data_IF_270314421596
#
_entry.id   IF_270314421596
#
_cell.length_a   1.000
_cell.length_b   1.000
_cell.length_c   1.000
_cell.angle_alpha   90.00
_cell.angle_beta   90.00
_cell.angle_gamma   90.00
#
_symmetry.space_group_name_H-M   'P 1'
#
loop_
_entity.id
_entity.type
_entity.pdbx_description
1 polymer ?
#
# COMPACT_ATOMS: atom_id res chain seq x y z
N UNK A 1 -12.57 -1.46 12.72
CA UNK A 1 -11.72 -1.34 11.28
C UNK A 1 -12.05 -2.47 10.53
N UNK A 2 -12.18 -2.03 9.60
CA UNK A 2 -11.77 -2.80 7.71
C UNK A 2 -11.11 -2.44 7.10
N UNK A 3 -10.41 -3.79 6.38
CA UNK A 3 -8.85 -3.73 6.08
C UNK A 3 -9.10 -4.13 4.72
N UNK A 4 -8.83 -3.56 3.59
CA UNK A 4 -8.98 -3.79 1.89
C UNK A 4 -7.51 -4.28 2.02
N UNK A 5 -6.71 -5.48 1.78
CA UNK A 5 -5.28 -5.41 1.92
C UNK A 5 -5.07 -6.88 1.86
N UNK A 6 -4.01 -7.25 2.24
CA UNK A 6 -2.93 -8.37 1.67
C UNK A 6 -3.03 -9.06 0.63
N UNK A 7 -2.45 -8.86 0.18
CA UNK A 7 -2.32 -8.75 -1.63
C UNK A 7 -1.89 -10.22 -1.95
N UNK A 8 -0.44 -10.03 -1.32
CA UNK A 8 0.73 -10.97 -0.66
C UNK A 8 -0.01 -12.62 -1.00
N UNK A 9 -1.27 -12.83 -0.45
CA UNK A 9 -1.49 -14.50 -0.78
C UNK A 9 -2.13 -14.31 -1.85
N UNK A 10 -2.23 -13.61 -2.43
CA UNK A 10 -3.31 -13.89 -3.52
C UNK A 10 -2.43 -13.96 -5.14
N UNK A 11 -0.99 -13.23 -4.63
CA UNK A 11 0.49 -13.58 -5.85
C UNK A 11 0.59 -14.90 -5.96
N UNK A 12 0.29 -15.56 -5.48
CA UNK A 12 0.93 -17.17 -5.34
C UNK A 12 -0.16 -17.58 -5.93
N UNK A 13 -1.19 -17.51 -6.23
CA UNK A 13 -2.08 -17.96 -7.22
C UNK A 13 -2.24 -17.16 -8.55
N UNK A 14 -1.57 -16.30 -8.85
CA UNK A 14 -1.52 -15.80 -10.20
C UNK A 14 -2.24 -14.55 -10.32
N UNK A 15 -3.05 -14.09 -9.26
CA UNK A 15 -4.46 -13.01 -8.80
C UNK A 15 -3.71 -11.64 -8.04
N UNK A 16 -3.63 -11.07 -9.64
CA UNK A 16 -3.30 -9.39 -9.55
C UNK A 16 -4.26 -8.57 -9.12
N UNK A 17 -4.05 -7.69 -8.30
CA UNK A 17 -5.29 -6.35 -8.26
C UNK A 17 -4.74 -5.22 -8.99
N UNK A 18 -5.40 -4.61 -10.11
CA UNK A 18 -5.41 -3.43 -10.32
C UNK A 18 -5.53 -2.36 -9.71
N UNK A 19 -5.28 -0.97 -9.46
CA UNK A 19 -5.68 -0.12 -8.93
C UNK A 19 -6.95 0.47 -9.07
N UNK A 20 -8.08 0.09 -10.35
CA UNK A 20 -9.44 0.64 -10.41
C UNK A 20 -10.04 -0.52 -9.71
N UNK A 21 -9.87 -2.00 -9.45
CA UNK A 21 -10.56 -3.33 -8.50
C UNK A 21 -10.43 -2.31 -7.47
N UNK A 22 -9.56 -1.87 -6.22
CA UNK A 22 -8.93 -1.77 -5.50
C UNK A 22 -9.60 -0.29 -4.98
N UNK A 23 -10.14 0.86 -6.09
CA UNK A 23 -10.77 1.93 -5.85
C UNK A 23 -12.25 1.61 -5.64
N UNK A 24 -12.43 0.63 -6.70
CA UNK A 24 -14.00 0.29 -6.99
C UNK A 24 -14.57 -0.46 -5.23
N UNK A 25 -13.29 -1.25 -4.54
CA UNK A 25 -13.36 -2.19 -3.86
C UNK A 25 -13.80 -0.97 -2.12
N UNK A 26 -12.94 0.18 -2.85
CA UNK A 26 -12.83 1.29 -1.22
C UNK A 26 -14.07 1.63 -1.43
N UNK A 27 -14.64 2.16 -2.70
CA UNK A 27 -15.79 3.34 -2.96
C UNK A 27 -16.99 2.43 -2.47
N UNK A 28 -16.95 1.06 -2.75
CA UNK A 28 -18.07 0.05 -2.31
C UNK A 28 -18.27 0.27 -1.08
N UNK A 29 -16.87 -0.53 -0.24
CA UNK A 29 -16.74 -0.66 1.20
C UNK A 29 -17.35 0.76 1.92
N UNK A 30 -16.60 2.06 1.34
CA UNK A 30 -17.48 3.50 2.24
C UNK A 30 -18.82 3.55 2.13
N UNK A 31 -19.30 3.60 0.78
CA UNK A 31 -20.80 3.48 0.52
C UNK A 31 -21.36 2.27 1.56
N UNK A 32 -21.25 1.00 1.96
CA UNK A 32 -21.37 0.02 2.84
C UNK A 32 -21.83 0.76 4.60
N UNK A 33 -20.61 0.89 4.60
CA UNK A 33 -19.77 1.24 5.90
C UNK A 33 -19.24 2.74 6.08
N UNK A 34 -20.48 3.61 6.22
CA UNK A 34 -19.72 5.25 6.23
C UNK A 34 -19.07 5.33 7.00
N UNK A 35 -19.52 4.75 8.55
CA UNK A 35 -19.00 5.48 9.85
C UNK A 35 -17.85 4.69 10.29
N UNK A 36 -17.29 3.82 9.51
CA UNK A 36 -16.61 2.68 9.97
C UNK A 36 -14.50 2.81 9.48
N UNK A 37 -14.02 2.91 10.20
CA UNK A 37 -12.58 2.91 9.70
C UNK A 37 -12.02 1.97 8.65
N UNK A 38 -11.67 2.64 7.43
CA UNK A 38 -11.31 2.08 6.77
C UNK A 38 -9.51 2.21 5.79
N UNK A 39 -9.44 0.45 6.02
CA UNK A 39 -7.76 0.55 6.09
C UNK A 39 -7.57 0.04 4.79
N UNK A 40 -6.73 0.75 3.71
CA UNK A 40 -6.35 0.38 2.08
C UNK A 40 -5.10 0.13 2.03
N UNK A 41 -4.69 -1.09 1.45
CA UNK A 41 -3.39 -1.30 1.34
C UNK A 41 -3.28 -1.03 0.19
N UNK A 42 -2.00 -0.34 -0.79
CA UNK A 42 -1.47 0.15 -1.70
C UNK A 42 -0.49 -1.69 -2.60
N UNK A 43 -0.81 -2.00 -3.47
CA UNK A 43 0.05 -3.16 -3.95
C UNK A 43 1.23 -2.85 -4.61
N UNK A 44 2.30 -3.53 -4.23
CA UNK A 44 3.46 -3.21 -4.37
C UNK A 44 4.04 -3.65 -5.68
N UNK A 45 2.79 -4.53 -6.45
CA UNK A 45 3.60 -4.68 -7.73
C UNK A 45 2.74 -3.55 -8.87
N UNK A 46 2.17 -2.07 -8.12
CA UNK A 46 2.36 -0.86 -9.20
C UNK A 46 3.76 -0.36 -8.94
N UNK A 47 3.52 0.41 -10.15
CA UNK A 47 4.81 1.17 -10.21
C UNK A 47 4.60 2.23 -9.09
N UNK A 48 5.86 2.81 -8.86
CA UNK A 48 5.83 4.20 -7.45
C UNK A 48 4.85 5.05 -8.17
N UNK A 49 5.06 5.58 -9.01
CA UNK A 49 3.76 6.74 -9.68
C UNK A 49 2.78 6.67 -9.34
N UNK A 50 2.28 5.27 -9.83
CA UNK A 50 0.80 4.44 -9.90
C UNK A 50 0.25 4.20 -8.49
N UNK A 51 1.36 3.96 -7.25
CA UNK A 51 0.95 3.75 -5.83
C UNK A 51 0.80 4.75 -5.22
N UNK A 52 1.34 6.41 -5.76
CA UNK A 52 1.25 7.25 -5.54
C UNK A 52 0.24 7.69 -5.79
N UNK A 53 -0.04 7.62 -7.40
CA UNK A 53 -1.44 7.79 -7.81
C UNK A 53 -3.31 7.66 -7.15
N UNK A 54 -2.51 5.97 -6.96
CA UNK A 54 -3.59 5.27 -6.51
C UNK A 54 -3.49 5.42 -4.20
N UNK A 55 -2.58 5.80 -3.91
CA UNK A 55 -3.13 6.26 -2.82
C UNK A 55 -3.91 7.98 -2.33
N UNK A 56 -3.64 8.87 -3.21
CA UNK A 56 -4.18 10.29 -3.33
C UNK A 56 -5.72 9.71 -3.94
N UNK A 57 -5.98 8.79 -5.05
CA UNK A 57 -7.55 8.53 -4.77
C UNK A 57 -8.22 8.05 -4.39
N UNK A 58 -7.95 6.98 -3.49
CA UNK A 58 -8.22 6.08 -2.01
C UNK A 58 -8.53 7.09 -0.89
N UNK A 59 -7.69 8.25 -0.71
CA UNK A 59 -7.81 9.01 0.15
C UNK A 59 -9.07 9.81 -0.32
N UNK A 60 -9.51 10.56 -1.98
CA UNK A 60 -10.81 10.85 -2.12
C UNK A 60 -11.96 9.96 -2.14
N UNK A 61 -11.55 8.66 -2.47
CA UNK A 61 -12.70 8.29 -2.15
C UNK A 61 -12.96 7.44 -0.61
N UNK A 62 -12.63 8.01 0.46
CA UNK A 62 -12.79 8.50 1.73
C UNK A 62 -12.06 7.15 2.55
N UNK A 63 -10.92 6.44 2.00
CA UNK A 63 -10.09 5.46 3.05
C UNK A 63 -9.42 6.35 4.24
N UNK A 64 -9.59 5.88 5.58
CA UNK A 64 -9.22 6.24 6.44
C UNK A 64 -7.94 6.26 6.87
N UNK A 65 -6.58 4.93 6.59
CA UNK A 65 -5.80 4.76 6.57
C UNK A 65 -4.86 4.56 5.15
N UNK A 66 -4.13 5.00 4.98
CA UNK A 66 -3.87 3.81 3.97
C UNK A 66 -1.93 3.58 4.18
N UNK A 67 -2.08 2.37 3.38
CA UNK A 67 -0.67 1.52 3.73
C UNK A 67 -0.39 0.97 2.84
N UNK A 68 1.19 0.84 2.46
CA UNK A 68 2.00 0.55 1.05
C UNK A 68 1.99 -1.01 1.89
N UNK A 69 1.96 -2.17 0.59
CA UNK A 69 2.28 -3.75 1.56
C UNK A 69 3.60 -3.60 0.86
N UNK A 70 4.07 -4.09 2.13
CA UNK A 70 5.59 -4.45 2.92
C UNK A 70 6.23 -5.27 2.12
N UNK A 71 6.82 -4.84 0.95
CA UNK A 71 7.50 -5.76 -0.34
C UNK A 71 8.44 -6.55 1.09
N UNK A 72 8.33 -7.42 0.46
CA UNK A 72 9.40 -8.77 1.23
C UNK A 72 10.78 -8.44 0.78
N UNK A 73 11.15 -7.23 1.93
CA UNK A 73 12.58 -7.12 1.62
C UNK A 73 13.44 -7.93 2.23
N UNK A 74 13.70 -9.07 1.48
CA UNK A 74 14.65 -9.84 1.16
C UNK A 74 15.20 -10.41 0.33
N UNK A 75 16.26 -9.82 -0.03
CA UNK A 75 17.36 -10.21 -0.82
C UNK A 75 17.56 -8.41 -0.99
N UNK A 76 18.54 -7.96 -0.57
CA UNK A 76 19.33 -6.51 -1.43
C UNK A 76 19.77 -7.56 -2.12
N UNK A 77 19.94 -6.81 -3.52
CA UNK A 77 20.49 -7.72 -5.22
C UNK A 77 22.03 -7.47 -4.92
N UNK A 78 22.48 -6.37 -3.96
CA UNK A 78 24.26 -6.87 -3.84
C UNK A 78 24.47 -6.90 -2.29
N UNK A 79 25.31 -7.53 -2.13
CA UNK A 79 26.04 -7.77 -0.65
C UNK A 79 27.01 -6.35 -0.26
N UNK A 80 26.22 -5.49 0.26
CA UNK A 80 27.81 -4.28 0.87
C UNK A 80 26.62 -2.66 1.44
N UNK A 81 27.49 -1.84 1.85
CA UNK A 81 27.16 -1.24 2.30
C UNK A 81 26.03 -0.44 1.93
N UNK A 82 25.85 -0.32 0.68
CA UNK A 82 24.80 0.41 -0.14
C UNK A 82 23.43 -0.25 0.21
N UNK A 83 22.86 -1.06 0.87
CA UNK A 83 21.43 -1.71 1.46
C UNK A 83 21.77 -1.17 2.84
N UNK A 84 23.08 -0.76 3.37
CA UNK A 84 22.65 -0.10 5.13
C UNK A 84 21.65 1.35 4.26
N UNK A 85 22.59 1.77 4.01
CA UNK A 85 22.47 3.17 3.52
C UNK A 85 20.69 3.39 2.69
N UNK A 86 20.06 2.47 1.61
CA UNK A 86 18.93 2.36 1.58
C UNK A 86 18.01 1.97 2.69
N UNK A 87 18.46 1.45 3.52
CA UNK A 87 17.49 1.21 4.48
C UNK A 87 17.54 2.47 5.77
N UNK A 88 18.22 3.57 5.89
CA UNK A 88 18.47 4.77 6.63
C UNK A 88 17.42 5.51 5.67
N UNK A 89 17.30 6.05 4.55
CA UNK A 89 16.80 6.72 3.89
C UNK A 89 15.27 6.33 4.00
N UNK A 90 14.99 4.88 4.14
CA UNK A 90 13.35 4.77 3.99
C UNK A 90 12.78 4.97 5.89
N UNK A 91 13.60 5.21 6.81
CA UNK A 91 13.09 5.54 8.09
C UNK A 91 13.84 6.63 8.37
N UNK A 92 14.07 7.91 7.13
CA UNK A 92 14.02 8.73 7.23
C UNK A 92 12.48 10.06 7.02
N UNK A 93 11.93 8.83 6.15
CA UNK A 93 10.62 9.36 5.40
C UNK A 93 9.52 9.46 6.87
N UNK A 94 9.75 8.58 7.53
CA UNK A 94 8.54 8.19 8.43
C UNK A 94 8.49 8.38 10.14
N UNK A 95 9.23 9.64 10.08
CA UNK A 95 9.05 10.23 11.33
C UNK A 95 8.11 11.42 11.49
N UNK A 96 6.79 10.99 11.60
CA UNK A 96 6.18 12.47 12.01
C UNK A 96 6.74 13.42 12.93
N UNK A 97 7.02 15.08 12.08
CA UNK A 97 7.54 15.79 12.88
C UNK A 97 6.64 16.11 14.60
N UNK A 98 7.10 16.06 15.60
CA UNK A 98 6.66 16.43 16.35
C UNK A 98 6.08 18.33 16.39
#
# INVERSE_FOLDING_TARGET
>A
QIEIGNYDSFYDAGIEFSSEQILNLTKETRKILPDITLSVTVPHTLSLPDQMRLAELLEEEGADIIQTEGGKCSSPTKPGVLGLIEKVAQKMLNTPSV
#
